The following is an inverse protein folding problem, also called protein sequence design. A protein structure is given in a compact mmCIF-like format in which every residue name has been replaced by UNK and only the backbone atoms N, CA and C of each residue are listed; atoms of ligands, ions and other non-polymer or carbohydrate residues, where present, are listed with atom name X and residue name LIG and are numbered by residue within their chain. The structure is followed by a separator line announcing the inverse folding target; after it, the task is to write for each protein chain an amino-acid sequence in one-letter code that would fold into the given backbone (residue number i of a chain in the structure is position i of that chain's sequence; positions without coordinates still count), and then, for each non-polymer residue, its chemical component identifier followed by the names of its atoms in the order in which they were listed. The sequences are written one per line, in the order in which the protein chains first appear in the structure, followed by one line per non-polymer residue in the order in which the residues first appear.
data_IF_508173402888
#
_entry.id   IF_508173402888
#
_cell.length_a   1.000
_cell.length_b   1.000
_cell.length_c   1.000
_cell.angle_alpha   90.00
_cell.angle_beta   90.00
_cell.angle_gamma   90.00
#
_symmetry.space_group_name_H-M   'P 1'
#
loop_
_entity.id
_entity.type
_entity.pdbx_description
1 polymer ?
#
# COMPACT_ATOMS: atom_id res chain seq x y z
N UNK A 1 1.58 -28.49 -15.02
CA UNK A 1 2.70 -27.03 -15.23
C UNK A 1 3.70 -27.07 -14.58
N UNK A 2 4.90 -27.70 -14.98
CA UNK A 2 6.14 -28.06 -13.80
C UNK A 2 7.08 -27.34 -14.08
N UNK A 3 7.10 -26.23 -15.45
CA UNK A 3 7.84 -25.59 -16.39
C UNK A 3 9.04 -24.64 -16.05
N UNK A 4 8.26 -24.44 -14.60
CA UNK A 4 9.20 -23.37 -13.88
C UNK A 4 9.67 -23.62 -12.66
N UNK A 5 9.65 -25.39 -12.05
CA UNK A 5 9.99 -25.68 -11.32
C UNK A 5 11.24 -26.25 -11.11
N UNK A 6 12.01 -26.18 -9.85
CA UNK A 6 13.68 -26.69 -9.81
C UNK A 6 13.75 -28.41 -9.90
N UNK A 7 14.61 -28.78 -10.67
CA UNK A 7 14.42 -30.75 -10.78
C UNK A 7 15.22 -31.14 -9.10
N UNK A 8 15.72 -30.59 -8.62
CA UNK A 8 16.25 -30.46 -7.60
C UNK A 8 14.97 -30.69 -6.69
N UNK A 9 14.29 -29.97 -6.34
CA UNK A 9 13.29 -29.65 -5.47
C UNK A 9 11.62 -30.46 -5.99
N UNK A 10 11.19 -30.55 -7.31
CA UNK A 10 10.19 -30.82 -7.80
C UNK A 10 9.96 -32.33 -7.82
N UNK A 11 9.84 -33.21 -7.05
CA UNK A 11 9.34 -34.32 -7.10
C UNK A 11 8.71 -35.05 -8.24
N UNK A 12 7.86 -34.12 -9.05
CA UNK A 12 7.50 -34.80 -10.35
C UNK A 12 8.59 -34.81 -11.25
N UNK A 13 9.54 -33.31 -11.65
CA UNK A 13 10.32 -33.66 -12.54
C UNK A 13 11.25 -34.44 -12.52
N UNK A 14 12.03 -34.88 -10.83
CA UNK A 14 12.62 -36.22 -10.78
C UNK A 14 11.83 -37.47 -10.97
N UNK A 15 10.78 -37.66 -10.76
CA UNK A 15 10.06 -38.82 -10.78
C UNK A 15 9.97 -39.06 -12.15
N UNK A 16 9.76 -37.90 -13.52
CA UNK A 16 9.96 -37.71 -14.75
C UNK A 16 11.12 -38.36 -15.57
N UNK A 17 12.10 -37.72 -14.84
CA UNK A 17 13.76 -37.67 -15.25
C UNK A 17 14.29 -39.11 -14.87
N UNK A 18 13.51 -39.61 -14.11
CA UNK A 18 14.01 -41.27 -13.38
C UNK A 18 13.33 -41.99 -14.06
N UNK A 19 12.62 -41.54 -15.02
CA UNK A 19 11.68 -42.71 -15.61
C UNK A 19 10.57 -43.09 -15.22
N UNK A 20 10.14 -42.76 -14.00
CA UNK A 20 8.95 -42.83 -13.45
C UNK A 20 7.98 -42.54 -13.25
N UNK A 21 7.08 -43.02 -12.76
CA UNK A 21 5.60 -43.03 -12.77
C UNK A 21 5.63 -42.03 -11.51
N UNK A 22 5.20 -40.60 -11.49
CA UNK A 22 4.64 -39.97 -10.57
C UNK A 22 3.36 -39.78 -9.89
N UNK A 23 3.54 -40.66 -8.38
CA UNK A 23 1.40 -40.73 -7.93
C UNK A 23 1.94 -39.61 -7.23
N UNK A 24 0.85 -38.38 -7.13
CA UNK A 24 1.00 -37.89 -5.77
C UNK A 24 0.10 -38.47 -4.52
N UNK A 25 1.30 -38.01 -3.51
CA UNK A 25 0.88 -38.64 -2.05
C UNK A 25 -0.53 -38.16 -1.60
N UNK A 26 -1.12 -39.22 -1.76
CA UNK A 26 -2.64 -39.26 -1.13
C UNK A 26 -3.17 -39.09 0.29
N UNK A 27 -1.81 -38.72 1.36
CA UNK A 27 -1.97 -38.54 2.43
C UNK A 27 -1.84 -37.13 2.74
N UNK A 28 -1.61 -36.15 2.05
CA UNK A 28 -1.68 -34.47 1.88
C UNK A 28 -3.01 -34.10 1.66
N UNK A 29 -4.02 -34.87 1.15
CA UNK A 29 -5.42 -35.04 0.35
C UNK A 29 -6.23 -33.76 1.63
N UNK A 30 -6.36 -32.31 1.06
CA UNK A 30 -7.29 -31.45 2.44
C UNK A 30 -8.74 -32.76 2.21
N UNK A 31 -9.36 -32.76 3.55
CA UNK A 31 -10.27 -33.33 3.41
C UNK A 31 -11.37 -33.14 2.89
N UNK A 32 -12.31 -33.75 2.28
CA UNK A 32 -13.09 -33.55 1.15
C UNK A 32 -14.68 -32.60 1.82
N UNK A 33 -14.73 -32.59 2.88
CA UNK A 33 -15.17 -31.52 3.74
C UNK A 33 -14.65 -29.96 3.47
N UNK A 34 -13.63 -30.03 3.53
CA UNK A 34 -12.89 -28.86 3.36
C UNK A 34 -12.68 -28.61 2.04
N UNK A 35 -12.29 -29.56 1.14
CA UNK A 35 -12.14 -29.14 -0.38
C UNK A 35 -13.67 -28.88 -0.80
N UNK A 36 -14.72 -29.39 0.07
CA UNK A 36 -16.16 -28.76 -0.90
C UNK A 36 -16.11 -27.40 -0.53
N UNK A 37 -15.92 -26.98 0.63
CA UNK A 37 -15.93 -25.63 1.17
C UNK A 37 -15.25 -24.52 0.18
N UNK A 38 -14.12 -25.09 0.42
CA UNK A 38 -12.51 -23.81 -0.15
C UNK A 38 -13.21 -23.94 -1.71
N UNK A 39 -13.58 -24.90 -2.25
CA UNK A 39 -13.75 -24.79 -4.27
C UNK A 39 -14.42 -23.88 -4.78
N UNK A 40 -15.35 -23.86 -3.94
CA UNK A 40 -16.22 -22.48 -4.98
C UNK A 40 -15.42 -21.46 -4.62
N UNK A 41 -14.96 -21.09 -3.18
CA UNK A 41 -14.32 -19.73 -3.13
C UNK A 41 -13.05 -19.68 -3.95
N UNK A 42 -12.16 -20.81 -4.28
CA UNK A 42 -10.92 -20.41 -5.21
C UNK A 42 -11.48 -20.20 -6.37
N UNK A 43 -12.13 -21.48 -7.29
CA UNK A 43 -12.93 -20.89 -8.52
C UNK A 43 -13.19 -19.55 -8.32
N UNK A 44 -13.35 -19.18 -7.42
CA UNK A 44 -14.46 -17.64 -7.94
C UNK A 44 -13.62 -16.67 -8.16
N UNK A 45 -12.29 -16.84 -7.05
CA UNK A 45 -11.00 -15.78 -7.16
C UNK A 45 -10.36 -16.59 -8.44
N UNK A 46 -10.47 -17.37 -9.21
CA UNK A 46 -9.39 -17.97 -10.67
C UNK A 46 -10.98 -17.41 -12.04
N UNK A 47 -11.82 -16.87 -11.07
CA UNK A 47 -12.98 -16.74 -12.50
C UNK A 47 -11.72 -15.44 -13.19
N UNK A 48 -12.88 -15.60 -14.33
CA UNK A 48 -11.87 -14.32 -15.45
C UNK A 48 -12.21 -12.89 -15.04
N UNK A 49 -13.31 -13.14 -14.46
CA UNK A 49 -13.68 -11.75 -13.79
C UNK A 49 -13.06 -11.36 -12.87
N UNK A 50 -12.69 -12.07 -11.59
CA UNK A 50 -12.09 -11.60 -10.51
C UNK A 50 -10.63 -11.22 -10.73
N UNK A 51 -10.01 -12.75 -11.99
CA UNK A 51 -8.58 -12.33 -12.46
C UNK A 51 -8.28 -10.38 -12.89
N UNK A 52 -9.54 -10.32 -14.00
CA UNK A 52 -9.56 -9.43 -14.38
C UNK A 52 -9.66 -7.77 -13.38
N UNK A 53 -10.11 -7.81 -12.55
CA UNK A 53 -10.01 -6.84 -11.66
C UNK A 53 -8.66 -6.64 -11.29
N UNK A 54 -7.83 -7.89 -10.87
CA UNK A 54 -6.47 -8.07 -10.20
C UNK A 54 -5.54 -7.23 -11.00
N UNK A 55 -5.35 -7.66 -12.58
CA UNK A 55 -4.30 -7.79 -13.51
C UNK A 55 -3.89 -6.48 -13.87
N UNK A 56 -5.04 -5.26 -13.29
CA UNK A 56 -4.75 -3.47 -14.08
C UNK A 56 -4.50 -2.93 -12.53
N UNK A 57 -4.10 -3.82 -11.12
CA UNK A 57 -3.62 -3.27 -9.57
C UNK A 57 -5.17 -2.83 -9.31
N UNK A 58 -6.39 -3.38 -9.86
CA UNK A 58 -7.36 -3.12 -9.01
C UNK A 58 -8.04 -3.17 -8.04
N UNK A 59 -7.63 -4.19 -7.43
CA UNK A 59 -7.63 -4.28 -5.68
C UNK A 59 -5.96 -3.72 -5.01
N UNK A 60 -6.37 -2.41 -4.73
CA UNK A 60 -5.70 -1.76 -3.67
C UNK A 60 -6.50 -2.18 -2.47
N UNK A 61 -6.26 -2.91 -1.43
CA UNK A 61 -7.37 -3.05 -0.42
C UNK A 61 -7.41 -1.75 0.03
N UNK A 62 -8.91 -1.49 0.67
CA UNK A 62 -9.31 -0.73 0.75
C UNK A 62 -8.58 -0.21 2.41
N UNK A 63 -8.29 -1.22 3.03
CA UNK A 63 -7.48 -1.11 4.55
C UNK A 63 -6.07 -0.70 4.57
N UNK A 64 -5.42 -1.61 3.23
CA UNK A 64 -3.97 -0.68 2.90
C UNK A 64 -3.85 0.63 2.29
N UNK A 65 -5.46 1.32 1.77
CA UNK A 65 -5.22 2.46 1.25
C UNK A 65 -5.39 3.27 2.63
N UNK A 66 -6.10 3.17 3.53
CA UNK A 66 -6.57 3.46 4.68
C UNK A 66 -5.49 3.66 5.26
N UNK A 67 -5.04 2.64 5.86
CA UNK A 67 -3.64 2.21 6.72
C UNK A 67 -2.60 3.36 6.05
N UNK A 68 -2.08 2.95 4.90
CA UNK A 68 -1.09 3.68 4.34
C UNK A 68 -1.43 5.44 4.83
N UNK A 69 -2.39 6.06 4.94
CA UNK A 69 -2.50 7.40 5.12
C UNK A 69 -2.72 7.58 6.61
N UNK A 70 -3.17 6.62 7.00
CA UNK A 70 -2.72 6.82 8.65
C UNK A 70 -1.17 6.47 9.19
N UNK A 71 -0.66 5.75 8.81
CA UNK A 71 0.77 5.80 8.76
C UNK A 71 1.70 6.83 8.41
N UNK A 72 1.18 7.56 7.29
CA UNK A 72 1.82 8.70 7.42
C UNK A 72 1.79 9.46 8.18
N UNK A 73 0.95 9.83 8.61
CA UNK A 73 0.38 10.73 9.69
C UNK A 73 1.11 10.31 11.45
N UNK A 74 1.33 9.25 11.63
CA UNK A 74 1.76 8.57 12.60
C UNK A 74 2.21 7.29 12.30
N UNK A 75 4.09 7.54 11.97
CA UNK A 75 4.50 6.04 11.25
C UNK A 75 4.97 5.25 12.59
N UNK A 76 4.75 4.16 12.45
CA UNK A 76 4.68 3.10 13.47
C UNK A 76 5.85 2.81 14.25
N UNK A 77 7.39 3.61 13.71
CA UNK A 77 8.14 3.01 14.64
C UNK A 77 8.36 4.41 15.36
N UNK A 78 8.06 5.23 15.06
CA UNK A 78 7.54 6.54 16.54
C UNK A 78 6.53 6.22 17.08
N UNK A 79 7.14 6.41 18.49
CA UNK A 79 6.01 6.57 19.80
C UNK A 79 5.38 7.71 19.84
N UNK A 80 3.82 7.50 19.98
CA UNK A 80 2.69 9.06 20.20
C UNK A 80 1.81 8.32 20.90
N UNK A 81 1.43 10.08 21.60
CA UNK A 81 0.68 9.90 22.89
C UNK A 81 -0.94 9.42 21.99
N UNK A 82 -1.56 8.96 22.83
CA UNK A 82 -2.83 8.45 22.56
C UNK A 82 -4.08 9.28 21.63
N UNK A 83 -3.62 10.60 22.51
CA UNK A 83 -4.34 12.04 21.76
C UNK A 83 -3.97 12.26 19.94
N UNK A 84 -2.09 12.13 20.02
CA UNK A 84 -2.09 11.98 18.37
C UNK A 84 -2.59 11.11 17.72
N UNK A 85 -2.21 9.96 17.86
CA UNK A 85 -3.29 8.91 17.45
C UNK A 85 -4.62 8.88 17.32
N UNK A 86 -5.17 9.26 18.70
CA UNK A 86 -7.01 9.51 17.54
C UNK A 86 -7.13 10.66 16.81
N UNK A 87 -6.52 11.54 16.88
CA UNK A 87 -6.88 13.09 16.32
C UNK A 87 -6.31 12.35 14.48
N UNK A 88 -4.87 11.43 14.88
CA UNK A 88 -4.99 11.21 13.23
C UNK A 88 -5.59 9.91 12.60
N UNK A 89 -6.00 9.48 13.41
CA UNK A 89 -7.09 8.27 12.99
C UNK A 89 -7.99 9.09 12.58
N UNK A 90 -8.81 10.26 13.12
CA UNK A 90 -10.08 11.20 12.48
C UNK A 90 -9.75 12.02 11.44
N UNK A 91 -8.35 12.61 11.36
CA UNK A 91 -8.14 13.11 10.23
C UNK A 91 -7.87 12.33 8.82
N UNK A 92 -7.31 11.47 9.39
CA UNK A 92 -6.92 9.95 8.12
C UNK A 92 -8.65 9.73 7.43
N UNK A 93 -9.74 9.10 8.75
CA UNK A 93 -10.67 9.00 8.11
C UNK A 93 -11.58 10.32 6.90
N UNK A 94 -11.66 11.29 7.33
CA UNK A 94 -12.17 12.38 6.51
C UNK A 94 -11.13 12.46 5.26
N UNK A 95 -10.03 12.46 5.18
CA UNK A 95 -9.23 12.58 3.80
C UNK A 95 -9.53 11.60 2.50
N UNK A 96 -9.47 10.02 3.74
CA UNK A 96 -9.87 9.27 2.81
C UNK A 96 -11.09 9.34 2.28
N UNK A 97 -12.02 9.55 2.68
CA UNK A 97 -13.58 9.62 2.37
C UNK A 97 -13.71 10.80 1.33
N UNK A 98 -13.36 12.38 2.07
CA UNK A 98 -13.62 13.12 1.11
C UNK A 98 -12.91 14.15 0.82
N UNK A 99 -11.40 13.28 0.39
CA UNK A 99 -10.47 14.40 0.19
C UNK A 99 -9.84 15.33 1.17
N UNK A 100 -8.43 16.18 0.62
CA UNK A 100 -8.09 16.97 1.51
C UNK A 100 -9.26 18.25 0.87
N UNK A 101 -10.10 18.39 0.39
CA UNK A 101 -11.22 19.55 0.28
C UNK A 101 -12.24 19.39 1.37
N UNK A 102 -12.34 18.23 2.28
CA UNK A 102 -13.14 17.98 3.74
C UNK A 102 -12.11 18.72 4.88
N UNK A 103 -11.21 19.07 4.77
CA UNK A 103 -10.49 19.45 5.78
C UNK A 103 -10.86 21.27 5.79
N UNK A 104 -11.25 21.70 4.31
CA UNK A 104 -11.38 23.53 4.59
C UNK A 104 -13.06 23.51 5.44
N UNK A 105 -13.94 22.22 5.60
CA UNK A 105 -15.09 22.03 6.14
C UNK A 105 -14.46 22.23 7.99
N UNK A 106 -13.76 20.78 7.99
CA UNK A 106 -13.63 20.60 9.12
C UNK A 106 -12.73 21.98 10.06
N UNK A 107 -11.43 22.76 9.28
CA UNK A 107 -11.28 23.76 10.04
C UNK A 107 -11.99 25.33 10.47
N UNK A 108 -13.15 25.50 9.02
CA UNK A 108 -14.16 26.12 9.28
C UNK A 108 -14.77 25.82 10.28
N UNK A 109 -15.33 24.60 10.52
CA UNK A 109 -16.20 24.31 12.08
C UNK A 109 -15.35 24.42 13.54
N UNK A 110 -13.92 24.33 13.19
CA UNK A 110 -13.09 24.04 14.73
C UNK A 110 -13.26 25.67 14.72
N UNK A 111 -12.14 26.17 13.61
CA UNK A 111 -11.45 27.59 13.95
C UNK A 111 -12.41 28.87 13.60
N UNK A 112 -13.36 28.95 13.25
CA UNK A 112 -14.52 29.94 12.54
C UNK A 112 -14.33 30.30 11.16
N UNK A 113 -13.24 30.11 10.78
CA UNK A 113 -12.54 30.26 9.48
C UNK A 113 -11.39 29.92 9.47
N UNK A 114 -10.89 29.75 7.49
CA UNK A 114 -9.69 29.11 7.28
C UNK A 114 -8.80 30.00 6.91
N UNK A 115 -7.99 30.29 7.20
CA UNK A 115 -6.50 30.92 6.65
C UNK A 115 -6.53 30.84 5.33
N UNK A 116 -6.35 32.02 4.50
CA UNK A 116 -5.71 31.64 3.34
C UNK A 116 -4.64 30.61 2.70
N UNK A 117 -3.53 30.57 3.65
CA UNK A 117 -2.57 29.75 3.09
C UNK A 117 -2.81 28.51 3.24
N UNK A 118 -3.99 27.56 4.21
CA UNK A 118 -4.52 26.87 4.74
C UNK A 118 -5.44 26.11 3.59
N UNK A 119 -6.12 26.91 3.00
CA UNK A 119 -7.13 26.61 1.87
C UNK A 119 -6.41 26.77 0.65
N UNK A 120 -5.47 27.45 0.13
CA UNK A 120 -4.56 27.10 -0.81
C UNK A 120 -3.97 25.42 -1.05
N UNK A 121 -3.23 25.54 0.38
CA UNK A 121 -2.24 23.90 0.82
C UNK A 121 -3.64 22.76 -0.04
N UNK A 122 -4.73 23.10 0.75
CA UNK A 122 -6.16 21.97 0.77
C UNK A 122 -6.29 22.03 -0.95
N UNK A 123 -6.66 22.94 -1.28
CA UNK A 123 -6.66 22.98 -2.87
C UNK A 123 -6.02 21.83 -3.73
N UNK A 124 -4.52 22.28 -3.28
CA UNK A 124 -3.38 21.90 -3.99
C UNK A 124 -3.04 20.58 -4.02
N UNK A 125 -3.21 19.94 -2.53
CA UNK A 125 -3.59 18.52 -2.15
C UNK A 125 -4.09 17.60 -2.69
N UNK A 126 -5.80 18.68 -2.79
CA UNK A 126 -6.51 17.81 -3.53
C UNK A 126 -6.78 17.62 -4.73
N UNK A 127 -5.93 18.71 -5.61
CA UNK A 127 -5.88 18.34 -7.21
C UNK A 127 -4.59 17.25 -7.23
N UNK A 128 -3.54 17.71 -6.35
CA UNK A 128 -2.55 16.52 -6.70
C UNK A 128 -2.78 15.27 -6.14
N UNK A 129 -3.67 14.74 -5.39
CA UNK A 129 -4.30 13.35 -5.41
C UNK A 129 -5.27 12.66 -6.41
N UNK A 130 -6.13 13.95 -7.10
CA UNK A 130 -6.85 13.74 -8.59
C UNK A 130 -6.07 13.13 -9.20
N UNK A 131 -5.08 13.99 -9.44
CA UNK A 131 -4.11 13.72 -10.95
C UNK A 131 -3.30 12.29 -10.51
N UNK A 132 -2.88 12.00 -9.50
CA UNK A 132 -2.50 10.36 -9.21
C UNK A 132 -3.25 9.09 -9.76
N UNK A 133 -4.46 9.67 -9.41
CA UNK A 133 -5.21 8.63 -9.67
C UNK A 133 -6.07 8.71 -10.99
N UNK A 134 -5.58 10.18 -11.55
CA UNK A 134 -6.43 10.00 -12.83
C UNK A 134 -4.87 8.98 -13.56
N UNK A 135 -3.72 9.63 -13.56
CA UNK A 135 -2.72 8.71 -13.89
C UNK A 135 -2.24 7.25 -13.55
N UNK A 136 -2.98 6.76 -12.54
CA UNK A 136 -3.05 5.16 -12.16
C UNK A 136 -4.64 4.81 -13.09
N UNK A 137 -5.52 5.79 -13.43
CA UNK A 137 -6.90 5.48 -14.00
C UNK A 137 -5.98 5.36 -15.82
N UNK A 138 -5.28 5.90 -16.11
CA UNK A 138 -4.56 6.25 -17.57
C UNK A 138 -3.70 5.08 -17.51
N UNK A 139 -2.90 4.36 -16.81
CA UNK A 139 -2.10 3.28 -16.82
C UNK A 139 -3.19 2.46 -16.61
N UNK A 140 -4.10 2.16 -15.86
CA UNK A 140 -5.24 1.11 -16.04
C UNK A 140 -6.02 1.08 -17.27
N UNK A 141 -6.01 1.73 -18.43
CA UNK A 141 -7.07 1.80 -19.51
C UNK A 141 -5.33 1.48 -20.19
N UNK A 142 -4.16 1.73 -20.44
CA UNK A 142 -3.51 1.06 -20.96
C UNK A 142 -2.97 -0.08 -21.23
N UNK A 143 -3.02 -0.71 -20.19
CA UNK A 143 -3.22 -2.40 -19.88
C UNK A 143 -4.07 -3.16 -19.98
N UNK A 144 -5.01 -2.38 -20.40
CA UNK A 144 -6.45 -3.40 -20.67
C UNK A 144 -6.47 -3.11 -22.42
N UNK A 145 -5.79 -2.14 -22.92
CA UNK A 145 -5.73 -2.11 -24.29
C UNK A 145 -4.94 -2.90 -24.76
N UNK A 146 -3.76 -3.23 -24.36
CA UNK A 146 -2.69 -4.27 -25.27
C UNK A 146 -3.42 -5.93 -24.40
N UNK A 147 -4.65 -6.01 -24.03
CA UNK A 147 -5.12 -7.67 -24.02
C UNK A 147 -6.26 -7.66 -25.47
N UNK A 148 -6.75 -6.92 -25.75
CA UNK A 148 -7.28 -6.55 -26.86
C UNK A 148 -6.49 -7.35 -28.28
N UNK A 149 -5.93 -6.94 -28.92
CA UNK A 149 -4.98 -6.96 -29.96
C UNK A 149 -4.10 -8.58 -29.56
N UNK A 150 -3.86 -9.22 -29.26
CA UNK A 150 -3.63 -10.43 -28.49
C UNK A 150 -4.61 -11.69 -29.03
N UNK A 151 -5.80 -11.24 -29.04
CA UNK A 151 -6.62 -12.32 -29.26
C UNK A 151 -6.61 -12.62 -30.82
N UNK A 152 -6.54 -12.18 -31.87
CA UNK A 152 -6.90 -11.83 -33.14
C UNK A 152 -5.33 -12.46 -33.96
N UNK A 153 -4.64 -12.27 -33.26
CA UNK A 153 -3.03 -12.40 -34.13
C UNK A 153 -2.08 -13.99 -33.95
N UNK A 154 -3.20 -15.24 -33.79
CA UNK A 154 -2.66 -16.77 -33.92
C UNK A 154 -2.48 -17.18 -35.15
N UNK A 155 -2.34 -16.27 -36.18
CA UNK A 155 -1.61 -17.17 -37.60
C UNK A 155 -0.59 -16.16 -37.98
N UNK A 156 0.67 -16.65 -38.49
CA UNK A 156 1.68 -16.48 -38.92
C UNK A 156 2.93 -15.93 -37.77
N UNK A 157 3.53 -16.82 -38.11
CA UNK A 157 5.25 -16.56 -38.23
C UNK A 157 5.92 -15.45 -38.45
N UNK A 158 6.95 -15.04 -37.23
CA UNK A 158 7.82 -14.81 -38.11
C UNK A 158 9.18 -14.17 -37.33
N UNK A 159 9.65 -14.67 -36.62
CA UNK A 159 11.39 -14.25 -35.63
C UNK A 159 11.68 -12.54 -35.78
N UNK A 160 11.36 -12.44 -34.41
CA UNK A 160 12.65 -10.97 -34.11
C UNK A 160 13.08 -11.03 -32.85
N UNK A 161 14.46 -11.28 -32.53
CA UNK A 161 15.12 -11.01 -31.27
C UNK A 161 15.10 -9.36 -31.00
N UNK A 162 14.94 -9.18 -29.74
CA UNK A 162 15.36 -7.60 -29.34
C UNK A 162 15.51 -7.43 -27.68
N UNK A 163 16.75 -7.76 -27.08
CA UNK A 163 16.98 -7.93 -26.13
C UNK A 163 17.15 -6.22 -25.58
N UNK A 164 16.32 -5.82 -24.63
CA UNK A 164 16.68 -4.84 -24.00
C UNK A 164 16.36 -5.03 -22.60
N UNK A 165 16.95 -5.37 -21.79
CA UNK A 165 17.44 -4.97 -20.47
C UNK A 165 16.98 -3.72 -19.56
N UNK A 166 15.91 -3.18 -19.14
CA UNK A 166 15.69 -2.31 -18.34
C UNK A 166 15.62 -2.74 -16.55
N UNK A 167 16.39 -2.22 -16.07
CA UNK A 167 16.63 -2.56 -14.88
C UNK A 167 15.22 -2.40 -13.85
N UNK A 168 15.31 -3.25 -12.60
CA UNK A 168 14.11 -2.94 -11.69
C UNK A 168 14.76 -2.18 -10.33
N UNK A 169 14.56 -0.74 -10.31
CA UNK A 169 15.04 0.05 -9.38
C UNK A 169 13.76 0.63 -8.42
N UNK A 170 13.35 0.28 -7.09
CA UNK A 170 13.03 0.19 -6.49
C UNK A 170 12.32 1.38 -6.03
N UNK A 171 10.93 1.39 -5.23
CA UNK A 171 10.39 2.74 -5.09
C UNK A 171 10.79 3.42 -3.98
N UNK A 172 11.88 4.55 -3.99
CA UNK A 172 11.79 5.56 -3.42
C UNK A 172 11.66 6.92 -3.75
N UNK A 173 10.87 7.66 -3.17
CA UNK A 173 10.27 9.14 -3.63
C UNK A 173 9.59 9.45 -2.45
N UNK A 174 10.09 9.95 -1.14
CA UNK A 174 9.55 11.04 -0.42
C UNK A 174 9.80 12.13 -1.71
N UNK A 175 9.20 13.01 -1.70
CA UNK A 175 8.82 14.66 -2.71
C UNK A 175 10.33 15.01 -1.84
N UNK A 176 11.49 15.25 -2.22
CA UNK A 176 12.74 15.94 -1.65
C UNK A 176 12.06 17.52 -2.34
N UNK A 177 11.52 18.41 -1.80
CA UNK A 177 11.27 19.84 -1.45
C UNK A 177 12.16 20.64 -0.37
N UNK A 178 13.41 20.86 -0.95
CA UNK A 178 15.10 21.60 0.04
C UNK A 178 14.08 22.81 0.32
N UNK A 179 12.90 23.57 0.48
CA UNK A 179 11.91 24.50 0.86
C UNK A 179 10.39 24.55 1.21
N UNK A 180 10.92 23.44 2.38
CA UNK A 180 9.58 23.69 3.21
C UNK A 180 10.55 24.15 4.85
N UNK A 181 10.41 25.95 4.72
CA UNK A 181 10.58 26.17 6.40
C UNK A 181 9.66 25.13 7.47
N UNK A 182 10.93 24.50 8.27
CA UNK A 182 10.73 23.66 9.28
C UNK A 182 9.84 24.13 10.23
N UNK A 183 8.64 24.77 10.44
CA UNK A 183 7.85 24.73 11.36
C UNK A 183 7.88 23.90 12.46
N UNK A 184 8.61 22.86 12.71
CA UNK A 184 8.65 21.67 13.54
C UNK A 184 9.89 22.25 14.41
N UNK A 185 10.98 23.01 14.01
CA UNK A 185 11.73 23.83 15.05
C UNK A 185 11.24 24.50 15.73
N UNK A 186 10.11 25.41 15.70
CA UNK A 186 9.24 26.67 16.20
C UNK A 186 8.28 25.90 17.22
N UNK A 187 8.21 24.58 17.54
CA UNK A 187 7.25 24.15 18.81
C UNK A 187 8.35 23.18 19.89
N UNK A 188 9.50 22.75 19.29
CA UNK A 188 10.85 22.72 20.45
C UNK A 188 11.13 23.97 21.30
N UNK A 189 11.33 24.44 20.65
CA UNK A 189 11.27 26.25 21.50
C UNK A 189 10.65 26.48 22.59
N UNK A 190 9.67 26.24 23.00
CA UNK A 190 7.92 26.24 23.59
C UNK A 190 8.27 25.86 24.96
N UNK A 191 9.08 24.23 24.84
CA UNK A 191 8.68 23.21 26.22
C UNK A 191 10.03 23.53 26.71
N UNK A 192 11.32 24.61 26.74
CA UNK A 192 12.15 24.81 27.43
C UNK A 192 11.94 26.19 28.42
N UNK A 193 10.58 26.33 29.00
CA UNK A 193 10.85 27.72 29.72
C UNK A 193 9.66 27.26 30.80
N UNK A 194 10.07 26.31 31.80
CA UNK A 194 9.21 25.79 33.32
C UNK A 194 10.57 25.59 34.27
N UNK A 195 10.62 26.99 34.99
CA UNK A 195 11.76 27.19 36.21
C UNK A 195 11.82 25.56 36.51
N UNK A 196 13.18 25.85 36.74
CA UNK A 196 13.83 24.75 37.82
C UNK A 196 13.59 25.22 38.91
N UNK A 197 12.67 24.93 40.01
CA UNK A 197 12.62 25.39 41.41
C UNK A 197 12.93 23.86 42.20
N UNK A 198 14.00 23.64 42.93
CA UNK A 198 14.55 22.50 43.79
C UNK A 198 13.74 22.21 44.91
N UNK A 199 13.49 20.97 44.22
CA UNK A 199 13.38 19.89 45.24
C UNK A 199 14.44 19.00 45.64
N UNK A 200 14.80 19.27 47.06
CA UNK A 200 15.92 18.49 47.62
C UNK A 200 15.30 17.05 48.30
N UNK A 201 15.71 16.39 47.63
CA UNK A 201 15.82 14.96 48.15
C UNK A 201 16.91 13.89 48.77
N UNK A 202 16.67 14.27 49.99
CA UNK A 202 18.22 13.52 50.90
C UNK A 202 17.68 12.22 50.83
N UNK A 203 18.56 11.04 50.30
CA UNK A 203 18.65 9.50 50.49
C UNK A 203 18.99 8.73 51.91
N UNK A 204 17.45 8.06 52.43
CA UNK A 204 18.05 6.95 53.37
C UNK A 204 19.26 6.92 54.46
N UNK A 205 18.43 6.34 55.65
CA UNK A 205 19.09 5.54 56.49
C UNK A 205 18.17 4.79 57.40
N UNK A 206 18.38 3.28 56.81
CA UNK A 206 18.22 1.86 57.94
C UNK A 206 19.45 1.94 58.51
N UNK A 207 19.34 2.38 59.84
CA UNK A 207 19.64 1.16 60.71
C UNK A 207 19.47 1.67 62.20
#
# INVERSE_FOLDING_TARGET
MHDWCDPQWCKYLQAKSNGQQFTHNSRLAIPRACLDLIKPAFLELCSKTSLARVVGGGSQNTNEAFHSLLWTMVPKHRFCSSTILRTALGLSTIIYNGGYSSLDKLFTSVFSSIGYFSAECFGRLHTARKLLTSKVKKRRKKSATTTTTTTTIMTTTATANNSSSESDDEFSFIPNNNNFADITQGLIALEVSEDDADMDYEPGGDD
#
